data_IF_520960776572
#
_entry.id   IF_520960776572
#
_cell.length_a   1.000
_cell.length_b   1.000
_cell.length_c   1.000
_cell.angle_alpha   90.00
_cell.angle_beta   90.00
_cell.angle_gamma   90.00
#
_symmetry.space_group_name_H-M   'P 1'
#
loop_
_entity.id
_entity.type
_entity.pdbx_description
1 polymer ?
#
# COMPACT_ATOMS: atom_id res chain seq x y z
N UNK A 1 -6.66 12.10 -15.51
CA UNK A 1 -7.90 12.33 -14.64
C UNK A 1 -8.89 13.11 -14.80
N UNK A 2 -10.03 12.18 -15.20
CA UNK A 2 -11.24 13.80 -14.97
C UNK A 2 -12.31 12.96 -14.02
N UNK A 3 -11.87 13.73 -12.69
CA UNK A 3 -12.84 13.19 -11.53
C UNK A 3 -12.35 13.33 -9.94
N UNK A 4 -13.20 14.22 -9.31
CA UNK A 4 -12.51 14.68 -8.25
C UNK A 4 -12.37 13.40 -6.99
N UNK A 5 -11.36 12.65 -6.29
CA UNK A 5 -11.02 12.10 -5.50
C UNK A 5 -11.89 12.42 -4.24
N UNK A 6 -12.47 11.34 -3.80
CA UNK A 6 -12.99 11.64 -2.37
C UNK A 6 -12.59 10.98 -1.07
N UNK A 7 -11.40 12.28 -1.06
CA UNK A 7 -10.44 12.26 0.46
C UNK A 7 -11.21 12.23 1.57
N UNK A 8 -10.80 11.65 2.88
CA UNK A 8 -11.30 11.50 4.39
C UNK A 8 -10.33 10.83 5.17
N UNK A 9 -10.10 11.57 5.99
CA UNK A 9 -9.46 10.85 7.43
C UNK A 9 -10.45 9.41 7.73
N UNK A 10 -9.44 8.40 8.06
CA UNK A 10 -9.82 7.20 8.21
C UNK A 10 -10.54 7.43 9.17
N UNK A 11 -10.80 7.91 10.21
CA UNK A 11 -11.95 7.46 11.17
C UNK A 11 -13.22 8.25 10.75
N UNK A 12 -13.33 8.50 9.19
CA UNK A 12 -14.57 9.40 9.06
C UNK A 12 -15.21 8.20 8.05
N UNK A 13 -14.05 7.45 7.92
CA UNK A 13 -14.39 6.16 6.48
C UNK A 13 -15.57 5.09 7.64
N UNK A 14 -16.63 5.01 6.65
CA UNK A 14 -17.35 3.86 6.80
C UNK A 14 -17.76 2.44 6.68
N UNK A 15 -17.59 1.69 7.52
CA UNK A 15 -18.19 0.07 6.63
C UNK A 15 -18.93 0.58 5.44
N UNK A 16 -19.75 1.25 4.73
CA UNK A 16 -19.97 1.25 3.53
C UNK A 16 -19.35 1.81 2.49
N UNK A 17 -18.84 2.97 2.98
CA UNK A 17 -16.98 3.60 2.48
C UNK A 17 -16.43 1.87 1.55
N UNK A 18 -15.98 1.16 2.86
CA UNK A 18 -15.30 0.21 2.53
C UNK A 18 -15.81 -0.86 2.05
N UNK A 19 -17.23 -0.84 1.56
CA UNK A 19 -17.41 -1.81 0.46
C UNK A 19 -17.44 -1.45 -0.54
N UNK A 20 -18.42 0.28 -0.80
CA UNK A 20 -18.55 0.50 -2.10
C UNK A 20 -17.77 0.89 -2.80
N UNK A 21 -16.33 0.80 -2.64
CA UNK A 21 -15.42 2.27 -3.33
C UNK A 21 -14.23 1.20 -3.02
N UNK A 22 -13.09 1.04 -3.89
CA UNK A 22 -11.48 1.12 -3.85
C UNK A 22 -11.01 1.42 -2.68
N UNK A 23 -10.39 1.50 -1.96
CA UNK A 23 -9.19 2.18 -0.76
C UNK A 23 -8.06 2.21 -1.25
N UNK A 24 -7.85 3.72 -0.93
CA UNK A 24 -6.38 4.27 -1.26
C UNK A 24 -6.00 4.67 0.30
N UNK A 25 -5.31 3.68 0.75
CA UNK A 25 -4.85 3.71 2.60
C UNK A 25 -3.50 4.57 2.53
N UNK A 26 -3.26 5.49 3.00
CA UNK A 26 -2.34 6.02 3.03
C UNK A 26 -1.83 6.03 4.61
N UNK A 27 -0.14 5.88 5.15
CA UNK A 27 0.63 5.62 6.00
C UNK A 27 0.64 4.23 6.66
N UNK A 28 0.57 4.11 7.74
CA UNK A 28 0.96 2.81 8.76
C UNK A 28 0.14 2.13 9.43
N UNK A 29 0.48 1.47 9.43
CA UNK A 29 -1.04 0.65 11.13
C UNK A 29 -1.19 1.33 12.30
N UNK A 30 -0.39 2.53 12.52
CA UNK A 30 -0.14 3.07 13.45
C UNK A 30 -0.83 4.72 13.40
N UNK A 31 -0.79 5.03 12.24
CA UNK A 31 -1.57 6.12 11.56
C UNK A 31 -2.61 6.33 10.95
N UNK A 32 -3.17 5.01 10.15
CA UNK A 32 -4.10 4.62 9.52
C UNK A 32 -5.21 3.23 10.38
N UNK A 33 -6.30 3.46 10.99
CA UNK A 33 -6.95 2.99 11.61
C UNK A 33 -7.74 1.83 10.58
N UNK A 34 -7.92 1.98 9.45
CA UNK A 34 -8.79 0.91 8.53
C UNK A 34 -7.40 -0.08 8.00
N UNK A 35 -6.38 0.88 8.24
CA UNK A 35 -4.95 0.11 7.50
C UNK A 35 -4.59 -0.91 8.77
N UNK A 36 -4.95 -0.51 10.26
CA UNK A 36 -4.61 -1.40 11.59
C UNK A 36 -5.47 -2.81 11.53
N UNK A 37 -6.84 -2.53 11.52
CA UNK A 37 -8.04 -3.16 11.08
C UNK A 37 -7.67 -4.49 10.29
N UNK A 38 -7.56 -4.10 9.08
CA UNK A 38 -7.30 -4.92 7.91
C UNK A 38 -5.78 -5.93 8.20
N UNK A 39 -4.73 -5.26 8.45
CA UNK A 39 -3.90 -6.12 8.97
C UNK A 39 -4.26 -7.03 9.77
N UNK A 40 -4.61 -6.39 11.11
CA UNK A 40 -4.96 -7.45 11.87
C UNK A 40 -5.56 -8.46 12.08
N UNK A 41 -6.76 -8.56 10.56
CA UNK A 41 -7.72 -9.94 10.41
C UNK A 41 -7.77 -10.51 9.26
N UNK A 42 -7.70 -9.29 8.29
CA UNK A 42 -8.31 -9.81 6.61
C UNK A 42 -7.30 -10.61 6.05
N UNK A 43 -6.43 -9.03 6.08
CA UNK A 43 -4.78 -9.34 5.05
C UNK A 43 -3.89 -10.01 5.53
N UNK A 44 -3.92 -10.31 6.51
CA UNK A 44 -3.12 -11.78 7.64
C UNK A 44 -3.82 -12.82 7.04
N UNK A 45 -4.95 -13.17 7.01
CA UNK A 45 -5.30 -14.48 7.15
C UNK A 45 -5.23 -14.94 5.87
N UNK A 46 -5.54 -13.70 4.55
CA UNK A 46 -5.56 -14.13 2.85
C UNK A 46 -3.73 -14.36 2.94
N UNK A 47 -3.30 -14.44 3.84
CA UNK A 47 -1.53 -14.49 3.35
C UNK A 47 -1.02 -13.35 2.39
N UNK A 48 -1.58 -12.32 2.79
CA UNK A 48 -0.65 -11.56 1.59
C UNK A 48 0.20 -10.88 2.22
N UNK A 49 0.03 -10.14 3.74
CA UNK A 49 0.90 -9.18 4.55
C UNK A 49 0.25 -9.50 5.79
N UNK A 50 1.47 -9.53 6.15
CA UNK A 50 2.39 -9.66 7.93
C UNK A 50 2.68 -8.38 8.66
N UNK A 51 2.18 -6.93 8.66
CA UNK A 51 3.12 -6.32 9.58
C UNK A 51 2.99 -5.36 10.84
N UNK A 52 3.83 -5.31 11.55
CA UNK A 52 3.80 -4.91 12.89
C UNK A 52 4.59 -4.15 13.13
N UNK A 53 5.06 -3.68 14.45
CA UNK A 53 5.78 -2.56 15.11
C UNK A 53 7.36 -3.14 14.27
N UNK A 54 7.89 -4.61 14.52
CA UNK A 54 9.41 -5.16 14.21
C UNK A 54 9.31 -5.61 12.97
N UNK A 55 8.21 -5.84 12.08
CA UNK A 55 8.28 -7.18 11.11
C UNK A 55 7.55 -6.22 10.01
N UNK A 56 7.54 -6.58 9.10
CA UNK A 56 6.84 -7.21 7.66
C UNK A 56 7.51 -7.91 6.95
N UNK A 57 6.17 -8.77 7.06
CA UNK A 57 6.49 -10.11 6.69
C UNK A 57 5.45 -10.18 4.91
N UNK A 58 6.05 -10.12 3.89
CA UNK A 58 5.63 -10.79 2.41
C UNK A 58 6.44 -11.36 1.21
N UNK A 59 5.67 -11.91 0.69
CA UNK A 59 6.21 -13.07 -0.46
C UNK A 59 7.18 -14.08 -0.07
N UNK A 60 6.98 -14.22 2.22
CA UNK A 60 7.95 -15.43 2.32
C UNK A 60 9.43 -14.81 2.89
N UNK A 61 9.22 -13.75 2.87
CA UNK A 61 10.89 -13.03 3.50
C UNK A 61 10.00 -11.57 4.12
N UNK A 62 10.71 -11.69 5.39
CA UNK A 62 10.94 -10.62 6.39
C UNK A 62 11.64 -9.38 6.33
N UNK A 63 11.31 -8.50 6.40
CA UNK A 63 11.81 -7.23 6.56
C UNK A 63 11.98 -6.38 8.24
N UNK A 64 13.25 -5.56 8.22
CA UNK A 64 12.76 -4.91 9.48
C UNK A 64 11.34 -3.37 9.50
N UNK A 65 10.61 -3.54 9.73
CA UNK A 65 9.46 -2.54 9.69
C UNK A 65 10.04 -1.53 9.78
N UNK A 66 11.21 -1.20 10.54
CA UNK A 66 11.34 -0.13 11.30
C UNK A 66 11.70 1.07 9.88
N UNK A 67 12.38 0.36 8.92
CA UNK A 67 13.19 0.30 7.70
C UNK A 67 12.63 0.64 6.85
N UNK A 68 11.48 -0.81 6.31
CA UNK A 68 10.71 -1.03 5.43
C UNK A 68 9.17 -0.68 5.14
N UNK A 69 8.82 -0.30 4.54
CA UNK A 69 7.29 -0.32 3.93
C UNK A 69 6.94 -1.01 3.03
N UNK A 70 5.43 -1.54 2.95
CA UNK A 70 5.01 -2.18 1.60
C UNK A 70 4.19 -1.01 0.82
N UNK A 71 4.59 -1.19 -0.25
CA UNK A 71 3.08 -0.87 -1.26
C UNK A 71 2.53 -2.00 -2.14
N UNK A 72 1.18 -1.69 -1.95
CA UNK A 72 0.76 -3.06 -2.70
C UNK A 72 -0.61 -2.57 -3.25
N UNK A 73 -1.35 -3.80 -4.16
CA UNK A 73 -2.69 -3.40 -4.75
C UNK A 73 -3.26 -4.87 -3.99
N UNK A 74 -4.33 -5.15 -3.44
CA UNK A 74 -4.93 -6.79 -3.21
C UNK A 74 -6.62 -6.09 -3.56
N UNK A 75 -7.63 -7.54 -3.79
CA UNK A 75 -8.74 -7.07 -3.26
C UNK A 75 -9.12 -7.03 -2.22
N UNK A 76 -10.49 -6.43 -2.20
CA UNK A 76 -10.87 -5.46 -0.55
C UNK A 76 -11.21 -6.95 0.19
N UNK A 77 -10.93 -7.86 1.37
CA UNK A 77 -11.17 -8.79 1.79
C UNK A 77 -12.42 -8.60 2.25
N UNK A 78 -13.29 -7.43 2.94
CA UNK A 78 -14.43 -7.53 2.92
C UNK A 78 -15.63 -6.93 1.94
N UNK A 79 -14.89 -6.56 0.41
CA UNK A 79 -16.04 -6.86 -0.94
C UNK A 79 -15.06 -6.70 -1.75
N UNK A 80 -14.79 -8.19 -2.08
CA UNK A 80 -14.07 -8.82 -3.29
C UNK A 80 -13.48 -7.97 -4.39
N UNK A 81 -15.21 -7.40 -5.06
CA UNK A 81 -14.86 -6.75 -6.46
C UNK A 81 -14.23 -5.36 -6.18
N UNK A 82 -13.69 -5.40 -4.97
CA UNK A 82 -13.14 -3.59 -5.17
C UNK A 82 -11.69 -4.34 -4.19
N UNK A 83 -11.13 -3.02 -4.76
CA UNK A 83 -9.27 -3.28 -4.38
C UNK A 83 -9.15 -2.43 -3.26
N UNK A 84 -8.07 -2.56 -2.58
CA UNK A 84 -7.22 -2.00 -1.79
C UNK A 84 -6.09 -1.78 -2.19
N UNK A 85 -5.44 -0.32 -2.30
CA UNK A 85 -4.27 0.08 -1.97
C UNK A 85 -3.69 0.72 -0.89
N UNK A 86 -2.65 -0.59 -0.48
CA UNK A 86 -1.59 0.30 0.30
C UNK A 86 -0.80 1.02 -0.04
N UNK A 87 -0.34 2.29 0.47
CA UNK A 87 0.19 3.47 0.09
C UNK A 87 1.45 4.09 0.89
N UNK A 88 2.22 2.95 1.72
CA UNK A 88 2.79 3.66 2.70
C UNK A 88 4.53 3.94 2.52
N UNK A 89 4.67 4.35 1.15
CA UNK A 89 5.88 5.07 0.91
C UNK A 89 5.63 6.34 0.22
N UNK A 90 6.90 7.17 0.31
CA UNK A 90 6.81 8.24 -0.26
C UNK A 90 6.11 8.71 -1.49
N UNK A 91 5.14 7.74 -2.23
CA UNK A 91 5.06 7.39 -3.35
C UNK A 91 4.64 8.91 -4.49
N UNK A 92 4.29 10.17 -3.49
CA UNK A 92 3.97 11.59 -4.13
C UNK A 92 5.45 12.34 -4.08
N UNK A 93 5.69 13.06 -5.17
CA UNK A 93 6.71 13.96 -5.03
C UNK A 93 6.33 15.22 -5.68
N UNK A 94 6.45 16.26 -4.22
CA UNK A 94 5.89 17.87 -4.60
C UNK A 94 7.12 18.10 -5.10
N UNK A 95 6.49 19.50 -5.81
CA UNK A 95 7.18 20.67 -6.51
C UNK A 95 8.39 20.03 -7.65
N UNK A 96 7.51 19.24 -8.50
CA UNK A 96 7.86 18.86 -9.68
C UNK A 96 6.94 19.31 -11.02
N UNK A 97 8.02 19.87 -12.18
CA UNK A 97 6.85 20.61 -12.59
C UNK A 97 6.87 19.19 -14.17
N UNK A 98 6.82 18.60 -14.00
CA UNK A 98 7.36 17.09 -14.70
C UNK A 98 5.56 16.56 -14.62
N UNK A 99 5.36 15.59 -15.64
CA UNK A 99 3.51 15.11 -15.91
C UNK A 99 3.82 14.08 -14.75
N UNK A 100 2.70 13.91 -14.63
CA UNK A 100 1.76 12.59 -13.50
C UNK A 100 2.71 11.45 -13.41
N UNK A 101 2.58 11.12 -14.83
CA UNK A 101 3.52 9.94 -14.93
C UNK A 101 4.65 9.21 -14.70
N UNK A 102 5.72 10.66 -14.02
CA UNK A 102 6.78 10.84 -13.70
C UNK A 102 6.87 11.40 -12.52
N UNK A 103 6.06 11.39 -11.81
CA UNK A 103 6.12 11.55 -10.23
C UNK A 103 5.82 10.51 -9.52
N UNK A 104 4.88 9.53 -10.45
CA UNK A 104 4.74 7.90 -9.58
C UNK A 104 6.01 7.10 -9.91
N UNK A 105 6.72 6.16 -9.12
CA UNK A 105 6.72 5.17 -9.16
C UNK A 105 6.03 4.03 -10.01
N UNK A 106 6.07 3.28 -11.26
CA UNK A 106 6.20 1.98 -11.49
C UNK A 106 6.67 1.06 -10.81
N UNK A 107 5.50 0.90 -10.02
CA UNK A 107 5.40 -0.39 -9.37
C UNK A 107 4.92 -1.54 -9.59
N UNK A 108 5.12 -2.64 -9.81
CA UNK A 108 4.10 -4.03 -10.05
C UNK A 108 3.04 -4.33 -8.95
N UNK A 109 2.34 -5.16 -8.95
CA UNK A 109 1.46 -5.23 -7.85
C UNK A 109 2.04 -5.34 -6.27
N UNK A 110 2.99 -5.62 -5.99
CA UNK A 110 3.60 -5.51 -4.90
C UNK A 110 5.26 -4.81 -4.86
N UNK A 111 5.59 -3.98 -3.76
CA UNK A 111 6.75 -4.14 -3.35
C UNK A 111 7.12 -3.34 -1.82
N UNK A 112 8.13 -3.74 -1.52
CA UNK A 112 8.92 -3.09 -0.61
C UNK A 112 10.06 -2.38 -0.80
N UNK A 113 9.62 -1.29 0.20
CA UNK A 113 10.55 0.40 -0.04
C UNK A 113 11.22 0.07 1.27
N UNK A 114 13.32 0.34 1.28
CA UNK A 114 13.78 0.82 1.98
C UNK A 114 13.82 2.17 2.04
N UNK A 115 13.02 2.67 3.27
CA UNK A 115 12.89 3.96 3.85
C UNK A 115 14.11 4.62 4.03
N UNK A 116 15.10 4.34 4.29
CA UNK A 116 16.41 4.63 5.03
C UNK A 116 16.99 5.68 3.65
N UNK A 117 16.96 5.34 2.64
CA UNK A 117 17.42 6.12 1.77
C UNK A 117 16.18 7.28 1.29
N UNK A 118 16.40 8.31 1.31
CA UNK A 118 15.98 9.47 0.84
C UNK A 118 15.18 9.49 -0.92
N UNK A 119 13.90 9.62 -0.85
CA UNK A 119 12.89 9.64 -2.23
C UNK A 119 14.20 11.28 -3.28
N UNK A 120 13.93 10.62 -4.36
CA UNK A 120 14.06 11.72 -5.22
C UNK A 120 13.89 11.80 -6.86
N UNK A 121 14.50 12.12 -7.37
CA UNK A 121 13.07 12.60 -9.20
C UNK A 121 13.07 11.09 -9.80
N UNK A 122 13.54 10.43 -9.24
CA UNK A 122 13.34 9.09 -10.03
C UNK A 122 13.00 7.77 -9.73
N UNK A 123 13.27 7.45 -8.07
CA UNK A 123 12.50 6.13 -7.10
C UNK A 123 12.28 7.19 -5.95
N UNK A 124 11.14 6.43 -4.99
CA UNK A 124 10.14 6.39 -3.95
C UNK A 124 11.19 6.70 -2.65
N UNK A 125 12.33 5.77 -3.11
CA UNK A 125 13.17 5.47 -2.00
C UNK A 125 13.80 3.91 -2.62
N UNK A 126 14.53 3.28 -2.01
CA UNK A 126 14.89 1.63 -2.47
C UNK A 126 14.52 1.07 -2.68
N UNK A 127 13.46 0.72 -3.78
CA UNK A 127 13.02 -0.97 -3.54
C UNK A 127 13.81 -1.77 -3.51
N UNK A 128 13.63 -2.55 -2.55
CA UNK A 128 14.33 -4.20 -2.15
C UNK A 128 13.60 -5.42 -2.85
N UNK A 129 12.44 -4.99 -3.29
CA UNK A 129 11.71 -6.73 -3.75
C UNK A 129 10.47 -5.72 -4.23
N UNK A 130 9.97 -6.74 -5.30
CA UNK A 130 8.85 -6.47 -6.00
C UNK A 130 8.31 -7.49 -6.57
N UNK A 131 7.19 -7.40 -7.29
CA UNK A 131 6.56 -8.48 -8.18
C UNK A 131 5.23 -8.55 -8.65
N UNK A 132 4.49 -9.40 -8.75
CA UNK A 132 3.22 -9.99 -9.19
C UNK A 132 2.44 -10.92 -8.49
N UNK A 133 1.01 -10.35 -8.88
CA UNK A 133 0.27 -11.78 -7.92
C UNK A 133 -0.56 -12.88 -9.32
N UNK A 134 -0.54 -13.86 -8.46
CA UNK A 134 -1.54 -14.47 -10.08
C UNK A 134 -2.34 -14.21 -10.17
N UNK A 135 -2.92 -14.75 -11.28
CA UNK A 135 -4.93 -14.60 -11.19
C UNK A 135 -5.83 -15.17 -9.92
N UNK A 136 -5.21 -15.88 -9.19
CA UNK A 136 -5.84 -15.66 -7.77
C UNK A 136 -5.18 -15.16 -6.43
N UNK A 137 -4.93 -13.79 -7.14
CA UNK A 137 -3.83 -13.02 -6.37
C UNK A 137 -3.18 -13.40 -4.89
N UNK A 138 -2.07 -14.92 -5.36
CA UNK A 138 -1.13 -15.29 -4.62
C UNK A 138 0.58 -14.80 -5.35
N UNK A 139 1.45 -14.73 -4.61
CA UNK A 139 2.74 -14.74 -4.72
C UNK A 139 2.77 -15.59 -5.63
N UNK A 140 3.71 -15.27 -6.94
CA UNK A 140 4.42 -15.57 -8.28
C UNK A 140 5.71 -16.11 -7.66
#
# INVERSE_FOLDING_TARGET
YRGTPRIKLDKFVTKEDQRKYNLILWGDFQTNSILKQLLSYSLAQAGVIQWDAKQLHINKKDYDAQTHVPILITPNPTAPEKYIVINSGPTHREGHDRTNSLQNPKLPDWAVVDITTAPNDVVPGKVVDAGFFDEYWKYK
#
